data_IF_656011289284
#
_entry.id   IF_656011289284
#
_cell.length_a   1.000
_cell.length_b   1.000
_cell.length_c   1.000
_cell.angle_alpha   90.00
_cell.angle_beta   90.00
_cell.angle_gamma   90.00
#
_symmetry.space_group_name_H-M   'P 1'
#
loop_
_entity.id
_entity.type
_entity.pdbx_description
1 polymer ?
#
# COMPACT_ATOMS: atom_id res chain seq x y z
N UNK A 1 -24.34 16.01 23.11
CA UNK A 1 -24.44 17.11 23.71
C UNK A 1 -23.02 17.32 24.49
N UNK A 2 -22.31 18.03 24.62
CA UNK A 2 -21.05 18.80 25.29
C UNK A 2 -21.08 18.36 27.31
N UNK A 3 -21.19 17.34 27.38
CA UNK A 3 -21.09 17.39 28.61
C UNK A 3 -20.03 16.92 29.53
N UNK A 4 -18.91 17.69 29.14
CA UNK A 4 -17.60 18.11 29.83
C UNK A 4 -17.03 19.30 29.53
N UNK A 5 -16.74 20.57 30.06
CA UNK A 5 -15.62 21.44 29.90
C UNK A 5 -14.75 21.47 30.20
N UNK A 6 -13.28 21.70 29.33
CA UNK A 6 -12.12 21.84 30.00
C UNK A 6 -11.95 23.20 29.95
N UNK A 7 -11.34 24.71 30.96
CA UNK A 7 -11.82 25.54 31.54
C UNK A 7 -10.02 25.63 31.70
N UNK A 8 -9.24 26.72 31.32
CA UNK A 8 -7.90 27.52 31.76
C UNK A 8 -7.14 26.21 31.38
N UNK A 9 -7.30 25.16 31.08
CA UNK A 9 -5.92 24.29 30.59
C UNK A 9 -4.12 24.29 30.63
N UNK A 10 -3.53 24.07 31.46
CA UNK A 10 -2.45 23.88 31.21
C UNK A 10 -1.23 22.60 31.58
N UNK A 11 -0.63 22.94 30.97
CA UNK A 11 -0.03 21.57 30.83
C UNK A 11 1.71 22.43 30.69
N UNK A 12 2.20 21.88 31.93
CA UNK A 12 3.72 22.06 32.03
C UNK A 12 4.58 20.74 32.27
N UNK A 13 5.86 20.92 31.71
CA UNK A 13 6.53 19.79 31.23
C UNK A 13 7.80 20.20 32.75
N UNK A 14 7.86 19.13 33.59
CA UNK A 14 8.90 18.90 34.83
C UNK A 14 10.52 18.91 34.01
N UNK A 15 11.29 19.44 33.41
CA UNK A 15 12.26 19.64 33.01
C UNK A 15 13.39 18.22 33.35
N UNK A 16 13.15 18.28 35.08
CA UNK A 16 13.99 17.78 36.36
C UNK A 16 13.37 16.07 36.20
N UNK A 17 12.07 15.91 35.79
CA UNK A 17 11.45 14.24 36.21
C UNK A 17 11.10 13.99 34.69
N UNK A 18 10.81 15.10 33.59
CA UNK A 18 10.45 14.56 32.62
C UNK A 18 9.09 13.76 32.13
N UNK A 19 7.93 14.00 33.66
CA UNK A 19 7.00 14.00 33.57
C UNK A 19 6.46 15.44 33.41
N UNK A 20 4.52 15.50 32.57
CA UNK A 20 4.08 16.02 32.52
C UNK A 20 2.73 16.31 33.52
N UNK A 21 2.67 17.70 33.72
CA UNK A 21 1.59 17.79 34.84
C UNK A 21 0.90 19.01 34.24
N UNK A 22 -0.98 18.15 33.95
CA UNK A 22 -1.71 18.46 33.59
C UNK A 22 -2.74 19.56 34.67
N UNK A 23 -3.04 20.88 34.80
CA UNK A 23 -3.85 21.17 35.81
C UNK A 23 -5.11 21.80 34.57
N UNK A 24 -6.50 21.61 35.42
CA UNK A 24 -7.40 22.54 34.57
C UNK A 24 -8.82 22.79 35.17
N UNK A 25 -9.17 22.80 35.19
CA UNK A 25 -10.83 22.91 35.74
C UNK A 25 -11.61 22.45 34.85
N UNK A 26 -12.50 21.34 35.15
CA UNK A 26 -13.16 20.27 34.43
C UNK A 26 -14.84 21.02 34.95
N UNK A 27 -15.56 21.13 33.90
CA UNK A 27 -17.27 21.61 34.66
C UNK A 27 -18.47 20.67 33.70
N UNK A 28 -18.91 19.87 34.64
CA UNK A 28 -20.11 19.15 34.62
C UNK A 28 -21.33 19.91 33.93
N UNK A 29 -21.02 19.54 32.67
CA UNK A 29 -22.12 19.93 31.55
C UNK A 29 -23.39 18.56 31.56
N UNK A 30 -23.15 17.65 32.16
CA UNK A 30 -23.97 16.25 31.45
C UNK A 30 -25.56 16.93 32.27
N UNK A 31 -26.55 15.67 32.50
CA UNK A 31 -27.73 16.17 33.65
C UNK A 31 -27.34 15.48 34.75
N UNK A 32 -26.44 14.63 34.96
CA UNK A 32 -26.31 13.59 36.43
C UNK A 32 -25.16 14.44 37.02
N UNK A 33 -25.31 13.93 38.16
CA UNK A 33 -24.38 14.38 39.36
C UNK A 33 -22.98 13.43 39.53
N UNK A 34 -21.80 14.06 39.20
CA UNK A 34 -20.41 13.19 39.49
C UNK A 34 -20.05 13.21 40.64
N UNK A 35 -20.11 11.60 41.09
CA UNK A 35 -20.19 11.39 42.38
C UNK A 35 -18.58 10.27 42.59
N UNK A 36 -17.66 10.36 43.16
CA UNK A 36 -16.62 10.04 43.19
C UNK A 36 -17.04 8.39 44.04
N UNK A 37 -17.75 8.43 44.92
CA UNK A 37 -18.29 7.17 45.89
C UNK A 37 -19.20 6.32 44.61
N UNK A 38 -19.65 6.79 43.18
CA UNK A 38 -20.28 6.33 42.16
C UNK A 38 -19.45 5.95 41.35
N UNK A 39 -17.62 5.67 41.39
CA UNK A 39 -17.10 5.21 40.18
C UNK A 39 -16.64 6.49 39.67
N UNK A 40 -16.76 7.76 39.66
CA UNK A 40 -16.88 8.74 38.48
C UNK A 40 -15.39 9.68 38.83
N UNK A 41 -14.34 9.58 37.94
CA UNK A 41 -13.35 9.85 38.50
C UNK A 41 -12.84 10.54 36.47
N UNK A 42 -11.62 11.48 36.60
CA UNK A 42 -10.94 11.83 35.52
C UNK A 42 -9.74 11.24 35.61
N UNK A 43 -9.39 10.36 34.36
CA UNK A 43 -8.39 9.19 34.12
C UNK A 43 -7.82 10.01 33.10
N UNK A 44 -6.90 9.45 32.38
CA UNK A 44 -6.02 9.63 31.32
C UNK A 44 -5.48 8.23 30.66
N UNK A 45 -5.46 8.23 29.42
CA UNK A 45 -4.65 7.36 28.34
C UNK A 45 -3.99 7.62 27.67
N UNK A 46 -2.79 7.19 27.57
CA UNK A 46 -1.57 7.18 27.01
C UNK A 46 -1.68 6.21 25.41
N UNK A 47 -1.66 7.28 24.05
CA UNK A 47 -1.47 6.07 23.20
C UNK A 47 -0.50 6.41 22.26
N UNK A 48 0.49 5.67 21.33
CA UNK A 48 1.21 6.16 20.44
C UNK A 48 0.95 6.67 19.32
N UNK A 49 0.97 8.20 19.07
CA UNK A 49 -0.07 8.49 17.68
C UNK A 49 0.35 8.18 16.78
N UNK A 50 1.19 7.19 16.56
CA UNK A 50 1.40 7.01 14.91
C UNK A 50 0.90 5.75 14.78
N UNK A 51 0.49 4.42 15.89
CA UNK A 51 0.17 2.98 15.47
C UNK A 51 -1.32 3.62 16.39
N UNK A 52 -1.40 4.85 17.47
CA UNK A 52 -3.16 4.35 17.70
C UNK A 52 -3.28 3.24 18.52
N UNK A 53 -2.22 2.30 19.31
CA UNK A 53 -2.26 1.26 20.29
C UNK A 53 -2.60 2.22 21.70
N UNK A 54 -2.94 1.80 22.61
CA UNK A 54 -2.58 2.44 23.97
C UNK A 54 -1.50 1.77 24.80
N UNK A 55 -0.88 2.75 25.58
CA UNK A 55 0.03 2.12 25.98
C UNK A 55 0.28 2.21 28.01
N UNK A 56 -0.66 2.81 28.35
CA UNK A 56 -0.89 3.16 29.51
C UNK A 56 -2.13 3.54 29.73
N UNK A 57 -2.85 2.83 30.73
CA UNK A 57 -3.53 3.21 31.14
C UNK A 57 -3.54 4.06 32.66
N UNK A 58 -3.47 5.36 32.84
CA UNK A 58 -2.68 5.54 33.90
C UNK A 58 -3.67 6.15 35.07
N UNK A 59 -3.23 7.23 35.20
CA UNK A 59 -3.66 7.44 36.82
C UNK A 59 -5.32 8.58 37.00
N UNK A 60 -5.80 8.09 37.99
CA UNK A 60 -7.24 8.26 37.78
C UNK A 60 -7.39 9.22 39.35
N UNK A 61 -8.21 10.16 39.10
CA UNK A 61 -8.45 11.54 40.00
C UNK A 61 -9.69 11.87 39.95
N UNK A 62 -9.93 11.52 41.17
CA UNK A 62 -11.92 12.35 41.86
C UNK A 62 -11.45 13.71 41.89
N UNK A 63 -12.57 14.37 41.87
CA UNK A 63 -12.79 15.54 41.83
C UNK A 63 -12.98 15.73 43.68
N UNK A 64 -12.04 16.55 43.95
CA UNK A 64 -12.33 16.55 45.50
C UNK A 64 -13.98 16.88 46.30
N UNK A 65 -14.88 17.30 45.56
CA UNK A 65 -16.35 17.28 46.00
C UNK A 65 -16.93 16.55 44.68
N UNK A 66 -18.39 16.25 44.78
CA UNK A 66 -19.49 15.86 44.51
C UNK A 66 -19.25 17.08 43.12
N UNK A 67 -19.96 16.72 41.75
CA UNK A 67 -20.05 17.82 40.81
C UNK A 67 -21.62 17.62 40.66
N UNK A 68 -22.20 18.78 40.99
CA UNK A 68 -23.87 18.66 40.26
C UNK A 68 -24.09 19.14 38.86
N UNK A 69 -24.65 18.84 37.89
CA UNK A 69 -24.71 20.23 36.78
C UNK A 69 -24.48 21.34 36.68
N UNK A 70 -23.27 21.59 35.89
CA UNK A 70 -23.31 23.23 36.10
C UNK A 70 -21.82 23.33 36.86
N UNK A 71 -21.52 22.59 37.69
CA UNK A 71 -20.63 23.10 38.90
C UNK A 71 -18.71 22.53 38.11
N UNK A 72 -18.39 23.04 38.70
CA UNK A 72 -16.55 22.71 37.95
C UNK A 72 -15.64 22.54 39.21
N UNK A 73 -14.83 21.61 38.79
CA UNK A 73 -13.81 21.38 39.82
C UNK A 73 -12.48 21.61 39.27
N UNK A 74 -11.19 22.07 40.06
CA UNK A 74 -9.58 22.00 39.75
C UNK A 74 -9.56 19.93 39.83
N UNK A 75 -8.41 19.61 38.39
CA UNK A 75 -8.03 18.57 38.87
C UNK A 75 -6.41 19.11 38.23
N UNK A 76 -5.46 18.30 38.82
CA UNK A 76 -4.23 18.27 38.70
C UNK A 76 -4.07 16.81 38.67
N UNK A 77 -3.29 16.59 37.64
CA UNK A 77 -2.63 14.79 37.54
C UNK A 77 -1.28 14.74 36.61
N UNK A 78 -0.31 13.97 37.42
CA UNK A 78 0.93 13.81 36.39
C UNK A 78 0.89 12.83 35.64
N UNK A 79 1.59 13.05 34.06
CA UNK A 79 1.34 11.79 33.18
C UNK A 79 2.80 11.50 33.00
N UNK A 80 2.93 10.49 33.48
CA UNK A 80 4.37 9.58 33.00
C UNK A 80 4.24 9.21 31.52
N UNK A 81 5.42 9.74 30.48
CA UNK A 81 5.47 9.33 29.29
C UNK A 81 6.17 8.17 28.82
N UNK A 82 6.43 7.25 28.18
CA UNK A 82 7.47 6.55 27.82
C UNK A 82 8.71 7.40 27.36
N UNK A 83 10.12 6.54 27.85
CA UNK A 83 11.38 7.01 27.98
C UNK A 83 11.89 6.88 26.11
N UNK A 84 11.10 6.07 25.36
CA UNK A 84 11.70 5.93 24.04
C UNK A 84 11.29 6.75 23.02
N UNK A 85 11.89 6.90 22.06
CA UNK A 85 11.52 7.71 20.81
C UNK A 85 10.41 7.45 20.22
N UNK A 86 9.66 8.37 19.87
CA UNK A 86 8.30 8.51 20.10
C UNK A 86 7.29 9.61 19.64
N UNK A 87 6.14 10.04 19.47
CA UNK A 87 5.05 10.34 19.94
C UNK A 87 4.06 9.91 20.21
N UNK A 88 3.61 10.73 21.10
CA UNK A 88 2.29 10.33 22.05
C UNK A 88 0.97 11.20 22.55
N UNK A 89 0.37 10.46 22.73
CA UNK A 89 -1.04 11.38 22.64
C UNK A 89 -1.62 11.31 24.10
N UNK A 90 -1.84 11.72 25.14
CA UNK A 90 -2.91 11.74 26.27
C UNK A 90 -4.30 12.18 26.13
N UNK A 91 -5.18 11.21 26.29
CA UNK A 91 -6.61 11.92 26.52
C UNK A 91 -7.04 11.56 27.82
N UNK A 92 -6.85 13.04 28.58
CA UNK A 92 -7.57 13.04 29.80
C UNK A 92 -9.30 13.57 29.99
N UNK A 93 -9.82 12.42 30.76
CA UNK A 93 -11.28 12.29 30.17
C UNK A 93 -11.85 11.75 30.90
N UNK A 94 -13.38 12.40 31.88
CA UNK A 94 -14.32 11.62 32.42
C UNK A 94 -14.37 10.44 32.53
N UNK A 95 -14.35 9.05 33.25
CA UNK A 95 -14.55 8.08 33.32
C UNK A 95 -15.75 7.22 34.58
N UNK A 96 -16.31 6.34 34.29
CA UNK A 96 -17.10 5.84 35.32
C UNK A 96 -15.93 4.30 35.86
N UNK A 97 -15.44 4.55 36.88
CA UNK A 97 -14.66 3.11 37.09
C UNK A 97 -15.60 1.92 36.34
N UNK A 98 -14.48 0.63 35.84
CA UNK A 98 -15.47 -0.27 35.37
C UNK A 98 -16.40 -0.39 34.73
N UNK A 99 -16.86 0.46 34.34
CA UNK A 99 -18.04 1.00 33.40
C UNK A 99 -17.66 1.39 32.15
N UNK A 100 -17.40 2.68 32.04
CA UNK A 100 -16.94 3.60 30.56
C UNK A 100 -16.10 4.55 30.68
N UNK A 101 -14.89 4.55 29.25
CA UNK A 101 -14.71 5.71 29.51
C UNK A 101 -15.10 6.81 28.56
N UNK A 102 -15.92 7.74 28.99
CA UNK A 102 -16.95 9.00 28.16
C UNK A 102 -16.35 9.62 27.00
N UNK A 103 -14.81 9.79 26.79
CA UNK A 103 -14.74 10.16 25.30
C UNK A 103 -15.28 9.06 24.18
N UNK A 104 -15.27 7.89 24.34
CA UNK A 104 -15.65 6.60 23.96
C UNK A 104 -16.95 6.90 23.48
N UNK A 105 -17.68 7.37 24.33
CA UNK A 105 -19.17 7.67 24.00
C UNK A 105 -19.12 9.16 23.70
N UNK A 106 -18.59 10.05 22.88
CA UNK A 106 -18.39 10.88 22.25
C UNK A 106 -17.96 12.33 22.88
N UNK A 107 -18.00 12.32 23.93
CA UNK A 107 -17.35 13.22 25.50
C UNK A 107 -16.29 13.80 24.59
N UNK A 108 -16.12 15.53 24.94
CA UNK A 108 -14.91 15.91 24.61
C UNK A 108 -13.99 15.38 25.91
N UNK A 109 -12.75 15.99 25.41
CA UNK A 109 -11.21 15.18 26.24
C UNK A 109 -10.02 16.16 25.92
N UNK A 110 -9.98 16.47 27.05
CA UNK A 110 -8.01 16.95 26.91
C UNK A 110 -7.22 16.50 26.06
N UNK A 111 -6.54 16.90 25.07
CA UNK A 111 -6.17 15.83 24.53
C UNK A 111 -4.38 16.73 24.52
N UNK A 112 -3.65 15.90 24.85
CA UNK A 112 -1.99 16.57 25.47
C UNK A 112 -1.21 15.74 24.27
N UNK A 113 -0.64 16.37 22.80
CA UNK A 113 0.15 15.59 22.49
C UNK A 113 1.98 16.06 22.54
N UNK A 114 2.96 15.26 22.75
CA UNK A 114 4.27 15.28 23.34
C UNK A 114 5.07 14.43 22.31
N UNK A 115 6.61 14.75 21.86
CA UNK A 115 7.39 14.37 20.80
C UNK A 115 8.42 13.53 21.92
N UNK A 116 8.67 12.43 22.16
CA UNK A 116 10.42 12.02 22.94
C UNK A 116 11.18 11.88 21.90
N UNK A 117 12.37 12.26 21.89
CA UNK A 117 13.43 12.78 20.45
C UNK A 117 15.02 12.20 22.35
N UNK A 118 15.42 11.49 21.99
CA UNK A 118 16.94 11.11 22.64
C UNK A 118 16.83 12.05 23.89
N UNK A 119 15.64 11.20 24.65
CA UNK A 119 15.34 10.87 25.97
C UNK A 119 14.83 13.05 26.14
N UNK A 120 14.58 13.88 25.46
CA UNK A 120 14.56 15.08 25.09
C UNK A 120 12.62 15.04 25.10
N UNK A 121 11.45 15.04 26.30
CA UNK A 121 10.53 15.23 25.69
C UNK A 121 9.95 17.22 25.30
N UNK A 122 9.22 16.68 24.74
CA UNK A 122 8.29 18.35 23.96
C UNK A 122 6.87 18.41 23.70
N UNK A 123 6.51 19.24 24.19
CA UNK A 123 5.35 19.15 24.14
C UNK A 123 4.93 20.16 22.72
N UNK A 124 3.50 19.57 21.90
CA UNK A 124 3.60 19.77 20.76
C UNK A 124 2.04 20.60 20.03
N UNK A 125 1.10 19.59 21.05
CA UNK A 125 -0.69 20.30 21.59
C UNK A 125 -1.07 20.16 22.92
N UNK A 126 -1.80 21.25 23.07
CA UNK A 126 -2.49 20.93 24.37
C UNK A 126 -3.93 21.63 23.72
N UNK A 127 -4.92 20.96 23.83
CA UNK A 127 -6.29 20.97 23.51
C UNK A 127 -7.66 20.19 23.42
N UNK A 128 -8.80 20.66 23.98
CA UNK A 128 -9.78 20.18 23.66
C UNK A 128 -10.08 19.25 22.16
N UNK A 129 -10.41 18.20 22.41
CA UNK A 129 -11.27 17.61 21.25
C UNK A 129 -11.99 16.86 21.38
N UNK A 130 -12.58 15.88 20.49
CA UNK A 130 -13.47 15.07 20.49
C UNK A 130 -12.91 13.45 20.15
N UNK A 131 -13.76 12.04 20.03
CA UNK A 131 -12.86 11.41 18.75
C UNK A 131 -13.11 11.13 17.77
N UNK A 132 -14.13 12.13 17.18
CA UNK A 132 -14.34 12.13 16.18
C UNK A 132 -13.28 13.04 15.41
N UNK A 133 -13.17 14.53 15.77
CA UNK A 133 -12.18 15.24 15.25
C UNK A 133 -11.20 14.70 15.16
N UNK A 134 -10.34 13.89 16.37
CA UNK A 134 -9.17 13.63 16.37
C UNK A 134 -9.17 12.11 15.25
N UNK A 135 -10.33 11.24 15.15
CA UNK A 135 -10.56 10.41 13.91
C UNK A 135 -10.29 10.89 12.37
N UNK A 136 -10.65 12.76 12.26
CA UNK A 136 -10.72 13.17 11.23
C UNK A 136 -9.63 13.54 10.87
N UNK A 137 -8.75 14.24 11.89
CA UNK A 137 -7.20 14.57 11.77
C UNK A 137 -6.55 13.34 11.13
N UNK A 138 -6.47 12.36 11.86
CA UNK A 138 -6.00 11.29 12.26
C UNK A 138 -6.39 10.47 10.75
N UNK A 139 -7.46 10.60 10.45
CA UNK A 139 -7.37 9.83 8.89
C UNK A 139 -6.61 11.26 7.55
N UNK A 140 -7.27 12.12 7.41
CA UNK A 140 -6.27 13.23 6.88
C UNK A 140 -4.76 13.04 6.91
N UNK A 141 -4.15 12.73 8.21
CA UNK A 141 -2.96 12.53 8.12
C UNK A 141 -1.81 11.46 7.37
N UNK A 142 -2.92 10.16 8.03
CA UNK A 142 -3.33 8.93 7.01
C UNK A 142 -3.22 8.80 5.52
N UNK A 143 -3.92 9.40 5.09
CA UNK A 143 -4.19 10.14 3.94
C UNK A 143 -2.43 10.36 3.00
N UNK A 144 -2.46 11.39 3.88
CA UNK A 144 -1.13 12.56 3.30
C UNK A 144 0.16 11.02 3.48
N UNK A 145 0.30 10.50 4.63
CA UNK A 145 1.26 9.11 4.56
C UNK A 145 0.93 8.47 3.58
N UNK A 146 -0.01 8.10 3.22
CA UNK A 146 -0.06 6.90 2.39
C UNK A 146 0.35 6.99 1.24
N UNK A 147 0.21 8.24 0.59
CA UNK A 147 0.88 8.66 -0.74
C UNK A 147 2.14 8.81 -0.53
N UNK A 148 2.65 9.35 0.53
CA UNK A 148 4.64 8.98 0.63
C UNK A 148 5.22 8.02 0.89
N UNK A 149 4.54 7.19 2.50
CA UNK A 149 4.97 5.85 2.54
C UNK A 149 5.68 5.27 1.63
N UNK A 150 5.24 4.51 0.41
CA UNK A 150 5.16 4.10 -0.47
C UNK A 150 6.57 4.32 -1.01
N UNK A 151 7.03 5.56 -0.82
CA UNK A 151 7.86 6.07 -1.85
C UNK A 151 9.20 6.28 -0.95
N UNK A 152 9.06 6.21 0.46
CA UNK A 152 9.88 6.56 1.38
C UNK A 152 10.27 4.98 1.76
N UNK A 153 9.21 4.11 1.36
CA UNK A 153 9.40 2.84 2.16
C UNK A 153 10.61 1.68 1.22
N UNK A 154 10.02 2.04 -0.08
CA UNK A 154 11.03 1.87 -1.52
C UNK A 154 12.18 2.67 -1.04
N UNK A 155 12.57 3.79 -0.86
CA UNK A 155 13.85 4.75 -1.20
C UNK A 155 14.83 4.40 0.29
N UNK A 156 14.37 4.34 1.54
CA UNK A 156 15.04 3.65 2.33
C UNK A 156 15.53 2.37 2.63
N UNK A 157 15.04 1.22 1.88
CA UNK A 157 15.09 -0.30 2.25
C UNK A 157 15.61 -0.70 0.41
N UNK A 158 16.06 0.27 -0.24
CA UNK A 158 16.52 0.09 -1.99
C UNK A 158 18.04 -0.66 -1.90
N UNK A 159 18.68 -0.45 -0.67
CA UNK A 159 19.63 -1.71 -0.82
C UNK A 159 19.31 -3.47 -0.18
N UNK A 160 18.59 -3.26 0.25
CA UNK A 160 17.84 -4.39 0.81
C UNK A 160 16.70 -5.21 -0.59
N UNK A 161 16.49 -4.56 -1.07
CA UNK A 161 15.24 -5.01 -2.35
C UNK A 161 16.49 -5.27 -3.33
N UNK A 162 17.86 -4.79 -3.32
CA UNK A 162 18.52 -4.63 -4.85
C UNK A 162 19.31 -6.14 -4.43
N UNK A 163 19.63 -6.16 -3.41
CA UNK A 163 20.26 -7.78 -2.86
C UNK A 163 19.03 -8.77 -2.70
N UNK A 164 18.03 -8.88 -2.24
CA UNK A 164 16.96 -9.84 -2.53
C UNK A 164 16.45 -9.77 -3.82
N UNK A 165 16.54 -9.18 -5.00
CA UNK A 165 15.97 -9.12 -6.43
C UNK A 165 16.64 -10.21 -7.34
N UNK A 166 18.58 -9.31 -6.86
CA UNK A 166 19.30 -10.11 -7.08
C UNK A 166 19.53 -11.51 -7.11
N UNK A 167 18.95 -12.08 -5.43
CA UNK A 167 19.15 -13.36 -5.05
C UNK A 167 17.78 -14.21 -5.61
N UNK A 168 16.77 -13.71 -6.47
CA UNK A 168 15.59 -13.84 -6.67
C UNK A 168 15.83 -14.15 -8.31
N UNK A 169 15.90 -13.60 -9.07
CA UNK A 169 16.50 -13.89 -10.11
C UNK A 169 17.47 -14.56 -10.80
N UNK A 170 18.92 -14.46 -9.82
CA UNK A 170 19.75 -15.82 -9.90
C UNK A 170 19.33 -16.81 -8.92
N UNK A 171 18.70 -17.19 -8.14
CA UNK A 171 17.69 -17.99 -7.35
C UNK A 171 16.85 -18.86 -8.09
N UNK A 172 16.67 -18.51 -9.15
CA UNK A 172 15.37 -19.10 -9.88
C UNK A 172 15.89 -20.36 -10.49
N UNK A 173 17.13 -20.74 -10.81
CA UNK A 173 17.30 -21.37 -12.03
C UNK A 173 19.02 -21.84 -11.39
N UNK A 174 19.22 -21.67 -9.81
CA UNK A 174 19.97 -22.14 -9.23
C UNK A 174 20.01 -23.88 -8.91
N UNK A 175 21.32 -24.94 -9.39
CA UNK A 175 21.33 -25.69 -9.54
C UNK A 175 20.04 -26.60 -10.62
N UNK A 176 19.58 -25.76 -12.12
CA UNK A 176 19.45 -26.47 -13.33
C UNK A 176 20.89 -26.17 -14.41
N UNK A 177 21.04 -26.85 -15.09
CA UNK A 177 21.88 -27.24 -16.32
C UNK A 177 22.45 -25.53 -17.12
N UNK A 178 21.29 -25.21 -17.45
CA UNK A 178 20.77 -23.94 -18.00
C UNK A 178 21.11 -22.39 -16.66
N UNK A 179 21.12 -22.59 -15.91
CA UNK A 179 21.68 -21.54 -15.22
C UNK A 179 20.60 -20.41 -15.22
N UNK A 180 21.39 -19.19 -15.52
CA UNK A 180 20.55 -17.72 -15.29
C UNK A 180 20.36 -17.75 -16.94
N UNK A 181 20.59 -18.39 -17.75
CA UNK A 181 20.46 -18.59 -19.69
C UNK A 181 18.53 -18.55 -19.21
N UNK A 182 18.28 -19.56 -18.77
CA UNK A 182 17.00 -19.65 -18.53
C UNK A 182 15.92 -18.21 -18.63
N UNK A 183 16.22 -17.23 -18.03
CA UNK A 183 15.57 -15.95 -18.04
C UNK A 183 15.33 -15.18 -19.24
N UNK A 184 16.36 -15.81 -20.55
CA UNK A 184 16.21 -15.24 -21.87
C UNK A 184 15.67 -16.34 -22.51
N UNK A 185 16.14 -17.92 -21.90
CA UNK A 185 15.29 -19.06 -23.09
C UNK A 185 14.08 -19.03 -22.55
N UNK A 186 13.30 -19.04 -21.39
CA UNK A 186 12.18 -19.07 -21.59
C UNK A 186 11.03 -18.26 -22.36
N UNK A 187 10.96 -16.84 -22.34
CA UNK A 187 10.44 -15.87 -22.93
C UNK A 187 10.41 -16.19 -24.83
N UNK A 188 12.33 -16.74 -24.86
CA UNK A 188 12.52 -17.22 -26.54
C UNK A 188 11.67 -18.34 -26.77
N UNK A 189 11.54 -19.19 -26.22
CA UNK A 189 10.66 -20.34 -26.12
C UNK A 189 9.07 -20.62 -26.41
N UNK A 190 8.87 -19.43 -25.34
CA UNK A 190 7.37 -18.78 -25.69
C UNK A 190 6.95 -18.04 -26.86
N UNK A 191 8.12 -17.14 -27.32
CA UNK A 191 7.88 -16.28 -28.33
C UNK A 191 7.93 -17.41 -29.48
N UNK A 192 8.63 -17.89 -29.59
CA UNK A 192 9.09 -18.97 -30.83
C UNK A 192 7.38 -20.08 -30.86
N UNK A 193 6.75 -20.87 -29.62
CA UNK A 193 5.78 -21.38 -29.59
C UNK A 193 4.55 -20.22 -30.26
N UNK A 194 4.57 -19.39 -29.57
CA UNK A 194 3.58 -18.72 -30.19
C UNK A 194 3.81 -18.02 -31.75
N UNK A 195 4.79 -18.09 -32.28
CA UNK A 195 5.11 -17.93 -33.56
C UNK A 195 4.71 -18.39 -34.46
N UNK A 196 5.40 -19.92 -33.99
CA UNK A 196 4.72 -21.25 -34.91
C UNK A 196 3.24 -21.88 -34.77
N UNK A 197 2.88 -21.60 -33.60
CA UNK A 197 1.35 -21.96 -33.58
C UNK A 197 0.50 -20.44 -34.40
N UNK A 198 0.67 -19.18 -34.45
CA UNK A 198 -0.20 -18.26 -34.58
C UNK A 198 0.68 -17.79 -36.22
N UNK A 199 1.45 -18.05 -36.58
CA UNK A 199 1.94 -17.86 -37.70
C UNK A 199 2.15 -18.78 -38.78
N UNK A 200 2.50 -19.75 -38.38
CA UNK A 200 2.77 -21.22 -39.29
C UNK A 200 1.77 -21.94 -39.55
N UNK A 201 0.80 -21.94 -38.02
CA UNK A 201 0.21 -23.47 -38.34
C UNK A 201 -1.19 -22.81 -38.71
N UNK A 202 -1.64 -21.59 -37.78
CA UNK A 202 -2.94 -21.00 -38.03
C UNK A 202 -2.93 -19.87 -39.02
N UNK A 203 -1.98 -19.69 -39.54
CA UNK A 203 -1.55 -18.27 -40.86
C UNK A 203 -2.24 -17.11 -40.61
N UNK A 204 -2.42 -17.13 -39.47
CA UNK A 204 -3.50 -16.00 -38.99
C UNK A 204 -2.38 -14.87 -39.34
N UNK A 205 -3.87 -13.82 -40.34
CA UNK A 205 -3.21 -12.36 -40.92
C UNK A 205 -3.98 -11.79 -39.76
N UNK A 206 -3.24 -10.11 -39.69
CA UNK A 206 -3.62 -9.23 -39.30
C UNK A 206 -3.80 -7.70 -40.54
N UNK A 207 -5.24 -7.08 -40.30
CA UNK A 207 -5.21 -6.12 -41.08
C UNK A 207 -3.80 -4.78 -41.20
N UNK A 208 -3.16 -4.49 -41.96
CA UNK A 208 -2.44 -3.37 -41.40
C UNK A 208 -0.65 -4.28 -41.33
N UNK A 209 -0.41 -5.12 -41.24
CA UNK A 209 1.10 -5.56 -40.82
C UNK A 209 1.10 -6.92 -42.20
N UNK A 210 1.38 -6.96 -43.30
CA UNK A 210 1.82 -7.99 -44.14
C UNK A 210 2.52 -9.24 -43.52
N UNK A 211 2.12 -10.39 -44.35
CA UNK A 211 3.40 -11.40 -44.13
C UNK A 211 2.99 -12.25 -42.41
N UNK A 212 3.16 -13.46 -42.53
CA UNK A 212 3.44 -14.33 -41.75
C UNK A 212 3.79 -14.28 -40.07
N UNK A 213 5.15 -13.35 -40.06
CA UNK A 213 5.19 -12.68 -39.00
C UNK A 213 4.24 -11.58 -38.46
N UNK A 214 3.65 -11.21 -38.77
CA UNK A 214 3.00 -9.81 -38.43
C UNK A 214 2.03 -9.93 -37.28
N UNK A 215 1.37 -11.17 -37.21
CA UNK A 215 0.54 -11.54 -36.19
C UNK A 215 1.72 -11.81 -35.10
N UNK A 216 2.72 -12.74 -34.86
CA UNK A 216 3.58 -12.88 -34.18
C UNK A 216 3.92 -11.46 -33.54
N UNK A 217 4.14 -10.51 -34.42
CA UNK A 217 4.62 -9.53 -33.84
C UNK A 217 4.06 -8.49 -33.13
N UNK A 218 2.32 -8.41 -33.16
CA UNK A 218 1.56 -7.91 -32.95
C UNK A 218 1.22 -8.79 -31.10
N UNK A 219 0.99 -10.18 -31.46
CA UNK A 219 0.65 -10.86 -30.19
C UNK A 219 2.06 -10.54 -28.85
N UNK A 220 3.26 -10.82 -29.54
CA UNK A 220 4.73 -10.56 -28.44
C UNK A 220 4.58 -9.35 -28.53
N UNK A 221 4.01 -8.05 -29.06
CA UNK A 221 4.14 -7.01 -28.26
C UNK A 221 3.41 -7.13 -27.36
N UNK A 222 2.43 -7.15 -26.83
CA UNK A 222 0.94 -7.26 -26.21
C UNK A 222 1.10 -8.44 -25.06
N UNK A 223 2.45 -8.72 -25.22
CA UNK A 223 2.70 -9.96 -23.89
C UNK A 223 3.85 -9.32 -23.04
N UNK A 224 4.62 -8.21 -23.91
CA UNK A 224 5.08 -7.86 -22.94
C UNK A 224 4.81 -7.26 -21.43
N UNK A 225 3.82 -6.40 -21.52
CA UNK A 225 3.33 -5.74 -20.56
C UNK A 225 2.85 -6.79 -19.08
N UNK A 226 1.97 -7.86 -19.75
CA UNK A 226 1.34 -9.06 -19.45
C UNK A 226 2.65 -9.77 -18.70
N UNK A 227 3.78 -10.20 -19.02
CA UNK A 227 4.82 -10.88 -18.33
C UNK A 227 5.03 -10.58 -17.03
N UNK A 228 5.16 -9.21 -17.09
CA UNK A 228 6.02 -8.45 -15.69
C UNK A 228 4.68 -8.65 -14.90
N UNK A 229 3.39 -8.13 -15.08
CA UNK A 229 1.97 -8.11 -14.74
C UNK A 229 1.39 -9.23 -14.04
N UNK A 230 1.70 -10.36 -14.47
CA UNK A 230 1.61 -11.55 -14.32
C UNK A 230 2.01 -12.35 -13.52
N UNK A 231 3.28 -12.39 -14.06
CA UNK A 231 4.46 -12.81 -12.64
C UNK A 231 4.48 -12.52 -11.33
N UNK A 232 4.06 -11.02 -10.99
CA UNK A 232 3.98 -10.91 -9.93
C UNK A 232 2.52 -10.77 -9.33
N UNK A 233 1.81 -10.25 -9.70
CA UNK A 233 0.29 -10.82 -9.25
C UNK A 233 0.27 -12.00 -8.74
N UNK A 234 0.65 -13.39 -9.98
CA UNK A 234 0.45 -14.56 -9.61
C UNK A 234 0.99 -15.23 -8.22
N UNK A 235 2.13 -14.16 -7.98
CA UNK A 235 3.27 -14.90 -7.02
C UNK A 235 2.61 -14.42 -5.62
N UNK A 236 1.85 -12.90 -6.04
CA UNK A 236 2.27 -12.28 -4.85
C UNK A 236 1.29 -12.48 -3.68
N UNK A 237 0.33 -13.69 -3.61
CA UNK A 237 -0.74 -13.90 -2.57
C UNK A 237 0.26 -15.29 -1.54
N UNK A 238 1.06 -16.07 -2.53
CA UNK A 238 1.75 -16.96 -1.56
C UNK A 238 3.49 -15.87 -1.18
N UNK A 239 3.87 -14.57 -1.58
CA UNK A 239 4.87 -14.48 -1.21
C UNK A 239 5.31 -14.43 0.95
N UNK A 240 4.51 -13.96 1.22
CA UNK A 240 4.42 -13.96 2.60
C UNK A 240 4.65 -15.44 3.54
N UNK A 241 4.03 -16.31 2.47
CA UNK A 241 3.77 -17.64 3.53
C UNK A 241 5.19 -17.89 2.76
N UNK A 242 6.28 -17.83 1.40
CA UNK A 242 7.19 -18.57 1.21
C UNK A 242 8.65 -18.01 2.13
N UNK A 243 7.88 -17.18 2.61
CA UNK A 243 9.38 -16.04 3.23
C UNK A 243 8.84 -15.87 4.89
N UNK A 244 7.67 -16.53 5.17
CA UNK A 244 7.54 -16.82 6.96
C UNK A 244 8.76 -16.73 7.85
N UNK A 245 9.90 -17.27 7.70
CA UNK A 245 11.12 -17.20 8.35
C UNK A 245 11.46 -15.36 8.54
N UNK A 246 11.28 -15.13 7.62
CA UNK A 246 11.73 -13.34 7.46
C UNK A 246 10.34 -12.74 7.79
N UNK A 247 9.37 -12.97 7.96
CA UNK A 247 8.28 -12.16 8.50
C UNK A 247 8.30 -12.28 10.02
N UNK A 248 8.60 -13.66 10.83
CA UNK A 248 8.47 -13.14 11.82
C UNK A 248 9.85 -13.06 12.78
N UNK A 249 11.07 -12.36 11.92
CA UNK A 249 11.57 -11.36 12.12
C UNK A 249 11.41 -10.18 12.32
N UNK A 250 11.51 -9.59 14.11
CA UNK A 250 10.82 -7.97 14.25
C UNK A 250 11.32 -7.01 13.13
N UNK A 251 12.67 -7.06 12.99
CA UNK A 251 13.68 -6.25 12.37
C UNK A 251 13.21 -6.21 10.66
N UNK A 252 12.56 -7.32 10.24
CA UNK A 252 12.50 -7.19 8.63
C UNK A 252 11.24 -6.46 7.66
N UNK A 253 11.73 -5.81 6.78
CA UNK A 253 11.05 -5.10 6.06
C UNK A 253 10.22 -5.34 5.12
N UNK A 254 9.02 -6.36 5.67
CA UNK A 254 8.28 -7.27 4.90
C UNK A 254 7.86 -6.64 3.81
N UNK A 255 7.54 -5.11 3.44
CA UNK A 255 7.06 -4.04 3.01
C UNK A 255 8.04 -4.39 1.35
N UNK A 256 9.17 -4.68 1.36
CA UNK A 256 9.94 -4.91 0.63
C UNK A 256 10.22 -6.28 -0.12
N UNK A 257 8.75 -7.64 0.25
CA UNK A 257 9.40 -8.61 -0.57
C UNK A 257 7.65 -8.55 -1.51
N UNK A 258 6.79 -7.60 -1.82
CA UNK A 258 5.90 -7.59 -2.89
C UNK A 258 6.66 -6.45 -4.20
N UNK A 259 7.55 -5.90 -3.53
CA UNK A 259 8.27 -5.05 -4.53
C UNK A 259 9.45 -5.87 -5.22
N UNK A 260 10.12 -7.21 -4.58
CA UNK A 260 10.91 -7.87 -5.20
C UNK A 260 10.80 -8.64 -6.40
N UNK A 261 8.81 -9.02 -5.96
CA UNK A 261 8.11 -9.84 -7.40
C UNK A 261 8.43 -9.01 -8.47
N UNK A 262 7.97 -7.25 -7.96
CA UNK A 262 7.60 -7.10 -9.15
C UNK A 262 9.06 -6.35 -9.82
N UNK A 263 9.92 -6.22 -9.21
CA UNK A 263 11.49 -5.84 -9.69
C UNK A 263 11.79 -6.98 -10.06
N UNK A 264 11.41 -8.55 -10.22
CA UNK A 264 11.84 -9.25 -10.73
C UNK A 264 11.58 -9.59 -11.88
N UNK A 265 10.13 -9.24 -12.13
CA UNK A 265 8.91 -9.69 -13.27
C UNK A 265 9.43 -8.15 -14.17
N UNK A 266 9.57 -7.16 -13.81
CA UNK A 266 10.63 -6.01 -14.72
C UNK A 266 11.62 -6.69 -15.41
N UNK A 267 12.79 -7.33 -14.83
CA UNK A 267 14.02 -8.20 -14.99
C UNK A 267 13.48 -8.91 -16.16
N UNK A 268 12.67 -9.77 -16.12
CA UNK A 268 12.20 -10.88 -16.82
C UNK A 268 11.31 -10.36 -17.83
N UNK A 269 10.61 -8.87 -18.05
CA UNK A 269 10.54 -7.83 -19.17
C UNK A 269 11.04 -7.29 -19.99
N UNK A 270 12.18 -6.68 -19.35
CA UNK A 270 13.76 -6.41 -20.11
C UNK A 270 14.34 -6.95 -20.91
N UNK A 271 14.42 -8.74 -20.32
CA UNK A 271 14.76 -9.57 -21.55
C UNK A 271 13.86 -9.63 -22.47
N UNK A 272 12.89 -9.79 -22.46
CA UNK A 272 11.89 -9.87 -23.11
C UNK A 272 11.19 -8.94 -24.13
N UNK A 273 11.83 -7.73 -23.89
CA UNK A 273 11.46 -5.94 -24.71
C UNK A 273 12.84 -6.27 -25.24
N UNK A 274 14.10 -7.19 -25.28
CA UNK A 274 15.54 -6.78 -25.56
C UNK A 274 15.07 -8.07 -26.87
N UNK A 275 15.11 -9.32 -26.14
CA UNK A 275 14.79 -10.16 -27.59
C UNK A 275 13.52 -10.01 -28.40
N UNK A 276 12.41 -9.36 -28.41
CA UNK A 276 11.73 -8.65 -29.05
C UNK A 276 12.02 -7.60 -30.11
N UNK A 277 12.99 -6.56 -29.70
CA UNK A 277 13.47 -5.69 -29.84
C UNK A 277 14.59 -6.28 -31.33
N UNK A 278 15.40 -7.35 -31.18
CA UNK A 278 15.70 -8.08 -31.83
C UNK A 278 15.01 -8.89 -32.86
N UNK A 279 14.02 -9.49 -32.52
CA UNK A 279 13.18 -10.06 -33.27
C UNK A 279 12.33 -9.48 -34.00
N UNK A 280 12.20 -7.85 -33.87
CA UNK A 280 11.37 -6.67 -34.59
C UNK A 280 12.77 -6.20 -35.64
N UNK A 281 13.69 -6.26 -35.09
CA UNK A 281 14.98 -5.80 -36.58
C UNK A 281 15.03 -6.82 -37.23
N UNK A 282 15.10 -8.34 -36.86
CA UNK A 282 15.06 -9.26 -37.92
C UNK A 282 14.51 -9.47 -39.52
N UNK A 283 13.29 -8.68 -38.64
CA UNK A 283 11.64 -8.75 -39.61
C UNK A 283 11.84 -7.44 -40.52
N UNK A 284 11.68 -6.41 -39.59
CA UNK A 284 11.10 -5.37 -40.16
C UNK A 284 12.98 -4.35 -40.49
N UNK A 285 14.17 -4.74 -40.47
CA UNK A 285 15.34 -4.05 -40.30
C UNK A 285 15.46 -2.80 -39.80
N UNK A 286 14.22 -2.77 -38.87
CA UNK A 286 14.58 -1.17 -38.56
C UNK A 286 13.88 -1.35 -36.74
N UNK A 287 14.38 0.34 -36.13
CA UNK A 287 13.88 -0.27 -34.78
C UNK A 287 13.33 1.21 -34.95
N UNK A 288 11.70 1.55 -34.21
CA UNK A 288 10.65 2.75 -34.07
C UNK A 288 11.95 3.92 -33.36
N UNK A 289 11.82 4.62 -33.32
CA UNK A 289 12.39 5.76 -32.49
C UNK A 289 11.71 5.98 -31.14
N UNK A 290 10.10 5.87 -31.42
CA UNK A 290 9.26 5.85 -30.61
C UNK A 290 9.25 5.16 -29.28
N UNK A 291 10.57 3.47 -29.66
CA UNK A 291 10.59 2.98 -27.99
C UNK A 291 11.47 3.91 -26.73
N UNK A 292 11.87 4.56 -27.36
CA UNK A 292 11.68 5.75 -26.68
C UNK A 292 11.32 6.42 -25.42
N UNK A 293 10.26 6.06 -25.23
CA UNK A 293 9.00 6.38 -24.73
C UNK A 293 8.45 5.19 -23.92
N UNK A 294 9.26 4.23 -24.46
CA UNK A 294 9.16 3.12 -23.19
C UNK A 294 9.07 3.42 -21.81
N UNK A 295 9.72 4.44 -20.78
CA UNK A 295 10.10 4.73 -20.00
C UNK A 295 8.50 5.05 -19.41
N UNK A 296 7.81 5.71 -19.97
CA UNK A 296 6.66 6.39 -20.21
C UNK A 296 5.43 5.81 -19.76
N UNK A 297 5.37 4.38 -20.57
CA UNK A 297 4.50 3.81 -20.26
C UNK A 297 4.95 2.57 -19.35
N UNK A 298 6.41 2.46 -18.89
CA UNK A 298 6.71 1.75 -17.77
C UNK A 298 6.47 1.93 -16.05
N UNK A 299 5.97 3.31 -16.32
CA UNK A 299 5.81 4.01 -14.59
C UNK A 299 4.28 3.40 -13.93
N UNK A 300 3.15 4.23 -15.27
CA UNK A 300 1.92 3.25 -14.25
C UNK A 300 1.65 2.25 -14.13
N UNK A 301 2.43 1.36 -15.29
CA UNK A 301 2.27 0.11 -15.38
C UNK A 301 3.28 -1.02 -13.80
N UNK A 302 4.23 -0.17 -13.83
CA UNK A 302 5.06 -0.40 -11.93
C UNK A 302 4.48 -0.31 -10.99
N UNK A 303 3.93 0.93 -10.89
CA UNK A 303 3.05 1.45 -9.98
C UNK A 303 1.28 0.62 -9.99
N UNK A 304 1.02 0.15 -10.96
CA UNK A 304 -0.34 -0.77 -11.08
C UNK A 304 0.20 -1.91 -10.11
N UNK A 305 1.36 -3.07 -10.92
CA UNK A 305 1.96 -4.00 -10.80
C UNK A 305 1.97 -3.97 -8.95
N UNK A 306 2.50 -3.23 -8.89
CA UNK A 306 3.25 -2.78 -7.34
C UNK A 306 1.87 -2.91 -6.24
N UNK A 307 1.02 -2.25 -6.78
CA UNK A 307 -0.26 -1.96 -5.64
C UNK A 307 -0.84 -2.77 -5.65
N UNK A 308 -1.12 -3.59 -6.74
CA UNK A 308 -1.64 -5.06 -6.87
C UNK A 308 -1.33 -6.26 -6.19
N UNK A 309 0.17 -6.44 -6.19
CA UNK A 309 1.50 -7.16 -5.77
C UNK A 309 1.01 -7.22 -4.29
N UNK A 310 1.09 -5.31 -3.80
CA UNK A 310 1.04 -5.55 -2.02
C UNK A 310 -0.29 -5.88 -1.50
N UNK A 311 -1.53 -5.39 -2.57
CA UNK A 311 -2.88 -5.84 -1.97
C UNK A 311 -3.22 -7.65 -2.13
N UNK A 312 -2.42 -7.94 -3.16
CA UNK A 312 -2.55 -9.70 -3.35
C UNK A 312 -2.16 -10.32 -1.96
N UNK A 313 -0.39 -10.05 -1.41
CA UNK A 313 0.14 -10.36 -1.01
C UNK A 313 -0.51 -10.05 0.86
N UNK A 314 -1.23 -9.09 0.82
CA UNK A 314 -2.01 -8.49 2.12
C UNK A 314 -2.91 -9.60 2.30
N UNK A 315 -3.76 -9.59 1.49
CA UNK A 315 -5.13 -10.67 1.22
C UNK A 315 -4.36 -12.31 1.14
N UNK A 316 -3.21 -12.54 0.70
CA UNK A 316 -2.87 -14.08 0.66
C UNK A 316 -2.59 -14.56 2.21
N UNK A 317 -2.04 -13.76 3.17
CA UNK A 317 -1.82 -13.86 4.24
C UNK A 317 -3.10 -14.80 5.10
N UNK A 318 -4.25 -13.68 4.37
CA UNK A 318 -5.00 -14.73 5.56
C UNK A 318 -6.35 -15.58 4.96
N UNK A 319 -6.06 -15.46 3.41
CA UNK A 319 -6.72 -16.52 2.24
C UNK A 319 -5.57 -18.03 1.61
N UNK A 320 -5.61 -18.86 2.03
CA UNK A 320 -4.43 -19.77 1.65
C UNK A 320 -4.96 -19.85 0.10
N UNK A 321 -5.82 -20.74 -0.13
CA UNK A 321 -6.61 -20.54 -1.83
C UNK A 321 -6.55 -19.31 -2.86
N UNK A 322 -5.87 -18.12 -2.09
CA UNK A 322 -5.81 -16.89 -2.93
C UNK A 322 -5.16 -17.02 -4.54
N UNK A 323 -4.38 -17.60 -3.88
CA UNK A 323 -3.09 -18.07 -5.12
C UNK A 323 -4.02 -18.58 -6.55
N UNK A 324 -4.45 -19.85 -6.27
CA UNK A 324 -5.70 -20.32 -7.05
C UNK A 324 -6.91 -19.45 -7.39
N UNK A 325 -7.23 -18.38 -7.13
CA UNK A 325 -8.37 -18.03 -7.67
C UNK A 325 -7.81 -16.55 -8.37
N UNK A 326 -6.67 -16.00 -7.97
CA UNK A 326 -5.94 -15.23 -8.86
C UNK A 326 -5.39 -16.00 -10.13
N UNK A 327 -4.92 -16.90 -10.31
CA UNK A 327 -4.92 -17.83 -11.66
C UNK A 327 -5.48 -17.42 -12.59
N UNK A 328 -6.63 -17.93 -12.07
CA UNK A 328 -7.90 -18.76 -12.74
C UNK A 328 -8.49 -16.65 -13.05
N UNK A 329 -8.48 -16.17 -12.46
CA UNK A 329 -8.88 -14.10 -12.66
C UNK A 329 -7.42 -13.66 -13.54
N UNK A 330 -6.48 -14.23 -13.88
CA UNK A 330 -5.48 -13.35 -14.20
C UNK A 330 -5.90 -14.16 -15.70
N UNK A 331 -5.86 -15.50 -15.58
CA UNK A 331 -6.02 -16.04 -17.66
C UNK A 331 -7.66 -15.42 -17.98
N UNK A 332 -8.17 -15.10 -17.07
CA UNK A 332 -9.62 -14.48 -18.14
C UNK A 332 -9.24 -13.07 -17.78
N UNK A 333 -8.58 -12.28 -17.13
CA UNK A 333 -8.01 -10.90 -17.83
C UNK A 333 -7.31 -10.98 -18.91
N UNK A 334 -6.34 -11.96 -18.84
CA UNK A 334 -5.71 -11.93 -20.33
C UNK A 334 -6.43 -12.33 -21.57
N UNK A 335 -7.49 -12.90 -21.71
CA UNK A 335 -8.16 -12.91 -22.74
C UNK A 335 -9.71 -12.08 -22.70
N UNK A 336 -9.50 -11.39 -22.02
CA UNK A 336 -10.31 -10.26 -22.21
C UNK A 336 -9.99 -9.08 -22.86
N UNK A 337 -8.37 -9.23 -22.49
CA UNK A 337 -7.49 -8.02 -23.06
C UNK A 337 -7.14 -8.25 -24.42
N UNK A 338 -7.56 -7.91 -25.48
CA UNK A 338 -7.27 -8.18 -27.01
C UNK A 338 -5.49 -8.21 -27.18
N UNK A 339 -4.78 -8.82 -26.49
CA UNK A 339 -3.27 -9.72 -26.64
C UNK A 339 -3.84 -10.59 -27.86
N UNK A 340 -4.28 -11.59 -28.06
CA UNK A 340 -4.31 -12.75 -28.54
C UNK A 340 -4.75 -12.43 -29.95
N UNK A 341 -5.72 -11.50 -30.28
CA UNK A 341 -6.89 -11.31 -31.21
C UNK A 341 -6.93 -9.84 -31.98
N UNK A 342 -7.33 -9.24 -32.61
CA UNK A 342 -7.67 -8.12 -33.08
C UNK A 342 -8.42 -7.45 -32.28
N UNK A 343 -8.42 -6.04 -32.33
CA UNK A 343 -9.41 -5.07 -31.27
C UNK A 343 -10.78 -4.87 -32.61
N UNK A 344 -10.66 -4.68 -33.69
CA UNK A 344 -11.57 -4.99 -34.34
C UNK A 344 -12.31 -6.12 -34.41
N UNK A 345 -12.18 -7.27 -34.08
CA UNK A 345 -12.69 -8.31 -33.97
C UNK A 345 -14.04 -8.23 -32.59
N UNK A 346 -13.73 -7.45 -31.86
CA UNK A 346 -14.60 -7.18 -30.45
C UNK A 346 -16.22 -6.35 -31.07
N UNK A 347 -17.13 -7.03 -30.54
CA UNK A 347 -18.28 -6.52 -30.48
C UNK A 347 -18.24 -4.87 -30.06
N UNK A 348 -18.98 -3.87 -30.92
CA UNK A 348 -19.57 -2.91 -30.24
C UNK A 348 -19.19 -2.32 -28.91
N UNK A 349 -20.54 -3.03 -28.63
CA UNK A 349 -20.29 -2.64 -26.84
C UNK A 349 -19.82 -3.20 -26.12
N UNK A 350 -18.22 -4.61 -26.38
CA UNK A 350 -17.27 -4.26 -25.92
C UNK A 350 -16.49 -3.97 -25.86
N UNK A 351 -16.27 -3.04 -26.60
CA UNK A 351 -15.03 -1.97 -27.30
C UNK A 351 -15.42 -0.29 -25.95
N UNK A 352 -16.35 -0.33 -25.21
CA UNK A 352 -16.61 0.87 -24.27
C UNK A 352 -15.91 0.10 -23.09
N UNK A 353 -16.19 -1.41 -22.95
CA UNK A 353 -15.64 -1.88 -21.20
C UNK A 353 -14.12 -2.37 -21.44
N UNK A 354 -13.42 -1.93 -23.11
CA UNK A 354 -11.47 -2.20 -23.00
C UNK A 354 -11.25 -0.79 -22.48
N UNK A 355 -11.73 0.10 -22.82
CA UNK A 355 -11.12 1.25 -22.85
C UNK A 355 -10.90 1.36 -20.97
N UNK A 356 -11.73 1.17 -20.23
CA UNK A 356 -11.57 0.69 -19.07
C UNK A 356 -10.50 -0.02 -18.23
N UNK A 357 -10.17 -1.17 -19.25
CA UNK A 357 -9.48 -2.29 -18.23
C UNK A 357 -7.56 -1.26 -18.78
N UNK A 358 -7.15 -1.92 -17.25
CA UNK A 358 -5.83 -0.84 -17.37
C UNK A 358 -4.54 -1.49 -18.63
N UNK A 359 -4.81 -2.89 -18.33
CA UNK A 359 -3.40 -3.38 -19.05
C UNK A 359 -3.96 -3.31 -20.81
N UNK A 360 -4.95 -2.91 -21.28
CA UNK A 360 -5.53 -3.23 -22.56
C UNK A 360 -4.65 -1.61 -22.85
N UNK A 361 -4.86 -0.55 -22.22
CA UNK A 361 -4.16 0.88 -21.84
C UNK A 361 -2.54 0.55 -22.13
N UNK A 362 -2.04 -0.09 -21.50
CA UNK A 362 -0.52 -0.55 -21.40
C UNK A 362 -0.36 -1.22 -22.72
N UNK A 363 -0.91 -2.73 -23.18
CA UNK A 363 -0.98 -3.10 -24.65
C UNK A 363 -0.83 -2.36 -25.67
N UNK A 364 -2.45 -1.27 -25.59
CA UNK A 364 -2.30 -0.61 -26.72
C UNK A 364 -0.91 0.75 -26.72
N UNK A 365 -0.93 0.97 -25.80
CA UNK A 365 0.86 1.97 -25.21
C UNK A 365 1.88 1.13 -26.55
N UNK A 366 1.91 -0.01 -25.84
CA UNK A 366 3.36 -1.07 -26.05
C UNK A 366 3.00 -1.39 -27.61
N UNK A 367 2.00 -1.25 -28.22
CA UNK A 367 1.99 -1.42 -29.75
C UNK A 367 1.86 -0.59 -30.50
N UNK A 368 1.54 0.94 -30.40
CA UNK A 368 1.78 2.17 -30.99
C UNK A 368 3.42 2.40 -30.45
N UNK A 369 3.98 2.45 -29.78
CA UNK A 369 5.30 2.55 -29.92
C UNK A 369 6.57 1.30 -30.87
N UNK A 370 6.01 0.05 -30.46
CA UNK A 370 6.98 -0.59 -31.58
C UNK A 370 6.43 -1.28 -33.08
N UNK A 371 5.13 -1.04 -32.87
CA UNK A 371 4.29 -1.58 -34.29
C UNK A 371 4.00 -0.53 -35.38
N UNK A 372 3.10 0.70 -34.58
CA UNK A 372 3.03 1.96 -35.21
C UNK A 372 3.77 2.73 -35.49
N UNK A 373 5.01 2.68 -34.83
CA UNK A 373 6.03 4.12 -34.83
C UNK A 373 5.23 5.66 -34.59
N UNK A 374 4.33 5.38 -33.68
CA UNK A 374 3.74 6.49 -32.87
C UNK A 374 4.05 6.78 -31.42
N UNK A 375 3.99 7.75 -30.78
CA UNK A 375 3.99 8.14 -29.08
C UNK A 375 2.47 7.56 -28.85
N UNK A 376 2.42 7.10 -27.29
CA UNK A 376 0.85 6.72 -26.69
C UNK A 376 0.29 7.78 -26.58
N UNK A 377 -1.07 7.63 -26.53
CA UNK A 377 -1.95 8.03 -26.46
C UNK A 377 -2.16 8.95 -25.17
N UNK A 378 -1.68 9.73 -24.72
CA UNK A 378 -1.85 10.83 -23.68
C UNK A 378 -2.95 10.60 -22.55
N UNK A 379 -4.24 11.02 -23.76
CA UNK A 379 -5.58 10.64 -22.38
C UNK A 379 -6.12 9.10 -22.00
N UNK A 380 -6.12 8.42 -22.71
CA UNK A 380 -5.50 6.70 -21.54
C UNK A 380 -4.32 6.89 -20.75
N UNK A 381 -3.59 7.01 -20.86
CA UNK A 381 -2.29 6.75 -20.25
C UNK A 381 -2.26 7.91 -19.17
N UNK A 382 -2.76 8.94 -18.53
CA UNK A 382 -2.73 9.55 -17.58
C UNK A 382 -3.71 9.45 -16.83
N UNK A 383 -5.12 8.56 -17.65
CA UNK A 383 -6.54 7.84 -16.71
C UNK A 383 -5.78 6.74 -15.95
N UNK A 384 -4.82 5.70 -16.64
CA UNK A 384 -4.39 4.81 -15.93
C UNK A 384 -3.31 4.89 -14.80
N UNK A 385 -2.29 5.99 -15.16
CA UNK A 385 -1.52 6.61 -14.36
C UNK A 385 -2.02 7.01 -12.60
N UNK A 386 -3.46 7.76 -13.20
CA UNK A 386 -4.04 8.04 -11.57
C UNK A 386 -4.82 6.58 -11.18
N UNK A 387 -4.89 5.62 -11.60
CA UNK A 387 -5.66 4.39 -11.88
C UNK A 387 -4.48 3.41 -10.75
N UNK A 388 -3.56 3.79 -11.50
CA UNK A 388 -2.12 2.83 -10.66
C UNK A 388 -1.86 3.58 -9.46
N UNK A 389 -1.85 4.65 -9.65
CA UNK A 389 -1.40 5.88 -8.36
C UNK A 389 -2.74 5.18 -6.73
N UNK A 390 -3.71 4.93 -7.09
CA UNK A 390 -4.98 4.78 -6.14
C UNK A 390 -5.07 3.32 -5.77
N UNK A 391 -4.53 2.43 -6.93
CA UNK A 391 -3.84 0.97 -6.84
C UNK A 391 -3.18 0.61 -5.48
N UNK A 392 -2.08 1.77 -6.51
CA UNK A 392 -0.62 1.71 -5.16
C UNK A 392 -0.59 1.79 -3.75
N UNK A 393 -1.30 3.18 -3.42
CA UNK A 393 -2.19 3.60 -1.97
C UNK A 393 -2.78 2.92 -1.45
N UNK A 394 -3.82 2.62 -2.00
CA UNK A 394 -4.84 1.70 -1.48
C UNK A 394 -4.12 0.23 -0.88
N UNK A 395 -3.11 -0.48 -1.81
CA UNK A 395 -2.83 -1.37 -1.75
C UNK A 395 -1.57 -1.66 -0.68
N UNK A 396 -0.83 -0.72 -0.72
CA UNK A 396 0.55 -0.22 0.40
C UNK A 396 -0.15 0.05 2.02
N UNK A 397 -1.75 0.48 1.76
CA UNK A 397 -2.51 1.11 3.02
C UNK A 397 -2.72 -0.27 3.16
N UNK A 398 -3.48 -0.89 2.28
CA UNK A 398 -3.99 -2.52 2.86
C UNK A 398 -2.99 -3.00 3.55
N UNK A 399 -1.64 -3.25 2.91
CA UNK A 399 -0.99 -4.48 3.22
C UNK A 399 -0.09 -3.58 4.77
N UNK A 400 0.22 -2.15 4.94
CA UNK A 400 0.94 -1.73 5.98
C UNK A 400 -0.04 -1.98 7.32
N UNK A 401 -1.69 -1.63 7.13
CA UNK A 401 -2.32 -1.71 8.21
C UNK A 401 -2.43 -3.03 8.36
N UNK A 402 -2.28 -4.06 7.90
CA UNK A 402 -2.75 -5.68 7.93
C UNK A 402 -1.24 -6.64 8.21
N UNK A 403 0.06 -6.12 8.29
CA UNK A 403 1.08 -5.80 8.82
C UNK A 403 1.53 -6.64 9.79
N UNK A 404 0.73 -6.31 10.83
CA UNK A 404 1.35 -6.48 12.76
C UNK A 404 0.41 -8.04 12.79
N UNK A 405 -0.67 -8.70 12.09
CA UNK A 405 -1.16 -9.84 11.98
C UNK A 405 -0.96 -10.72 11.51
N UNK A 406 0.44 -10.78 10.41
CA UNK A 406 0.57 -11.31 9.56
C UNK A 406 1.90 -12.53 10.13
N UNK A 407 1.94 -12.04 11.35
CA UNK A 407 2.95 -12.92 11.98
C UNK A 407 2.30 -14.40 12.98
N UNK A 408 1.24 -13.48 13.35
CA UNK A 408 0.79 -15.02 13.92
C UNK A 408 -0.28 -15.43 13.29
N UNK A 409 -1.06 -15.46 11.54
CA UNK A 409 -1.39 -15.75 10.93
C UNK A 409 -0.31 -17.13 9.92
N UNK A 410 0.63 -16.66 9.88
CA UNK A 410 1.67 -17.53 9.34
C UNK A 410 2.45 -18.54 10.33
#
# INVERSE_FOLDING_TARGET
MKAAAYLNPRVDLDAATGKLRAEFEIRNQSGETWRAAEGFFVGVHLFDADTGTLIVDGARVAAERDLAPGESARIGMDLALPTENGRFQALISPLREHVCWFYEKGWPFLLVEAVVRDGVTRLTHVGVSTRAALGREQAVRAVGRAFVYPFLTLWRNRGLIRVMVRRDVLGRYRGSFGGSFWTLINPLLLMLTYYFVFGVVLQSRFPGIPGRAGFALYFLCGMLPWLALSEAAGRAPSILLEHRNFVKKLVFAVETLPVNLVAAGLVSEFFAVVLYCGFLLAIRHSLPVTVLWLPVLLVPQILLTLGLSWLLAALGAFVRDLGQVIGFLLTIWFFVTPICYPEGSLPKGAAALLTKNPLYVLVRGYRAIFLENRAPQFGPLWKLTVVALVALVVGHACFYKLRRSFADML
#
